data_IF_007680784233
#
_entry.id   IF_007680784233
#
_cell.length_a   1.000
_cell.length_b   1.000
_cell.length_c   1.000
_cell.angle_alpha   90.00
_cell.angle_beta   90.00
_cell.angle_gamma   90.00
#
_symmetry.space_group_name_H-M   'P 1'
#
loop_
_entity.id
_entity.type
_entity.pdbx_description
1 polymer ?
#
# COMPACT_ATOMS: atom_id res chain seq x y z
N UNK A 1 20.79 36.50 89.20
CA UNK A 1 20.41 36.85 87.62
C UNK A 1 20.56 35.62 86.94
N UNK A 2 19.20 35.19 86.76
CA UNK A 2 18.17 34.73 86.10
C UNK A 2 18.34 34.31 84.80
N UNK A 3 17.98 33.68 83.57
CA UNK A 3 16.84 32.63 83.84
C UNK A 3 16.64 31.66 82.72
N UNK A 4 16.43 30.53 82.56
CA UNK A 4 15.54 29.86 81.75
C UNK A 4 15.56 29.90 80.07
N UNK A 5 16.19 29.18 79.63
CA UNK A 5 15.94 28.01 78.13
C UNK A 5 13.56 27.94 78.25
N UNK A 6 13.57 28.16 76.53
CA UNK A 6 12.52 27.57 76.22
C UNK A 6 12.74 26.97 75.09
N UNK A 7 12.64 25.71 75.08
CA UNK A 7 12.20 24.69 73.84
C UNK A 7 11.10 24.90 72.98
N UNK A 8 11.19 25.08 71.57
CA UNK A 8 10.28 25.28 71.02
C UNK A 8 9.95 23.54 69.80
N UNK A 9 9.06 23.16 70.03
CA UNK A 9 8.47 21.78 69.77
C UNK A 9 7.93 22.21 68.25
N UNK A 10 7.82 21.25 67.54
CA UNK A 10 7.02 20.56 66.70
C UNK A 10 6.67 21.56 65.34
N UNK A 11 6.53 21.12 64.30
CA UNK A 11 5.72 20.80 63.15
C UNK A 11 5.90 19.49 61.65
N UNK A 12 5.44 18.73 62.05
CA UNK A 12 5.39 18.10 60.71
C UNK A 12 5.19 18.58 59.47
N UNK A 13 5.84 18.91 58.66
CA UNK A 13 5.43 18.95 57.14
C UNK A 13 5.37 17.88 56.15
N UNK A 14 4.92 16.77 56.36
CA UNK A 14 4.72 16.13 55.27
C UNK A 14 4.87 16.47 53.62
N UNK A 15 4.69 16.74 53.02
CA UNK A 15 4.61 16.96 51.70
C UNK A 15 5.40 16.08 50.58
N UNK A 16 4.74 14.72 50.62
CA UNK A 16 4.81 14.45 49.17
C UNK A 16 3.62 14.76 48.07
N UNK A 17 4.36 15.34 46.93
CA UNK A 17 3.34 14.72 45.72
C UNK A 17 4.31 14.16 44.85
N UNK A 18 4.59 12.33 44.66
CA UNK A 18 3.81 12.27 44.38
C UNK A 18 3.39 12.36 42.61
N UNK A 19 4.28 12.88 41.67
CA UNK A 19 3.52 13.09 40.12
C UNK A 19 4.47 12.59 39.01
N UNK A 20 5.16 11.13 38.68
CA UNK A 20 5.38 10.75 37.45
C UNK A 20 4.80 9.59 37.13
N UNK A 21 4.20 9.12 37.59
CA UNK A 21 3.57 8.19 36.99
C UNK A 21 3.27 8.65 35.18
N UNK A 22 4.06 9.14 34.17
CA UNK A 22 3.64 9.39 33.09
C UNK A 22 3.08 8.06 32.37
N UNK A 23 1.62 8.23 32.39
CA UNK A 23 0.69 7.26 31.99
C UNK A 23 1.12 7.10 30.40
N UNK A 24 1.87 6.16 30.03
CA UNK A 24 2.94 5.52 29.11
C UNK A 24 0.95 4.80 28.65
N UNK A 25 0.44 5.83 28.32
CA UNK A 25 -1.18 5.46 27.09
C UNK A 25 -0.48 4.62 26.16
N UNK A 26 -1.03 3.22 25.60
CA UNK A 26 -1.22 3.04 24.36
C UNK A 26 -1.66 3.59 24.31
N UNK A 27 -0.69 4.24 22.85
CA UNK A 27 -1.15 5.23 21.90
C UNK A 27 -1.19 4.16 20.62
N UNK A 28 -2.94 3.38 20.74
CA UNK A 28 -3.39 2.55 19.19
C UNK A 28 -2.81 3.48 18.53
N UNK A 29 -1.95 3.41 17.41
CA UNK A 29 -1.89 3.89 16.21
C UNK A 29 -2.85 2.99 15.25
N UNK A 30 -4.16 4.11 15.12
CA UNK A 30 -4.83 3.46 13.95
C UNK A 30 -3.82 4.45 12.76
N UNK A 31 -4.55 3.42 11.59
CA UNK A 31 -4.09 3.63 10.55
C UNK A 31 -4.20 4.99 10.03
N UNK A 32 -3.22 5.79 9.70
CA UNK A 32 -3.80 7.13 8.51
C UNK A 32 -5.05 6.35 8.12
N UNK A 33 -5.92 7.20 8.12
CA UNK A 33 -7.27 7.11 7.09
C UNK A 33 -6.89 8.08 5.73
N UNK A 34 -6.95 7.67 5.03
CA UNK A 34 -6.86 8.23 3.70
C UNK A 34 -8.18 8.98 3.14
N UNK A 35 -8.50 10.41 3.31
CA UNK A 35 -9.56 10.61 2.92
C UNK A 35 -9.58 11.28 1.31
N UNK A 36 -10.49 10.69 0.87
CA UNK A 36 -10.87 10.44 -0.96
C UNK A 36 -11.32 11.79 -1.19
N UNK A 37 -10.55 12.86 -1.65
CA UNK A 37 -11.12 14.06 -1.97
C UNK A 37 -12.04 13.34 -3.64
N UNK A 38 -12.92 13.74 -3.47
CA UNK A 38 -13.34 13.70 -5.24
C UNK A 38 -12.82 14.21 -6.09
N UNK A 39 -12.61 15.46 -6.19
CA UNK A 39 -12.01 15.95 -6.91
C UNK A 39 -10.46 15.45 -7.90
N UNK A 40 -10.12 14.59 -7.05
CA UNK A 40 -8.96 14.60 -7.00
C UNK A 40 -8.53 13.26 -8.01
N UNK A 41 -8.32 13.51 -8.99
CA UNK A 41 -8.15 12.94 -10.28
C UNK A 41 -7.29 11.94 -9.95
N UNK A 42 -5.65 11.83 -9.10
CA UNK A 42 -4.49 11.07 -8.81
C UNK A 42 -4.16 11.60 -7.43
N UNK A 43 -4.03 10.86 -6.70
CA UNK A 43 -3.65 10.40 -5.32
C UNK A 43 -2.44 9.51 -4.85
N UNK A 44 -1.64 9.50 -4.93
CA UNK A 44 -0.55 8.71 -4.11
C UNK A 44 -0.69 8.48 -2.82
N UNK A 45 -1.11 7.12 -2.83
CA UNK A 45 -1.62 5.96 -1.34
C UNK A 45 -0.31 5.55 -0.70
N UNK A 46 0.65 5.54 -1.36
CA UNK A 46 1.96 5.20 -0.45
C UNK A 46 2.17 5.26 0.50
N UNK A 47 2.09 6.98 0.52
CA UNK A 47 2.31 8.05 1.67
C UNK A 47 1.49 7.60 3.48
N UNK A 48 0.33 6.47 3.14
CA UNK A 48 -0.52 6.55 3.61
C UNK A 48 -0.56 4.83 3.94
N UNK A 49 0.13 4.14 3.71
CA UNK A 49 0.29 3.06 4.22
C UNK A 49 1.11 2.61 5.37
N UNK A 50 0.34 1.66 5.96
CA UNK A 50 1.54 0.93 7.52
C UNK A 50 1.73 -0.64 6.73
N UNK A 51 3.57 -0.90 7.09
CA UNK A 51 3.62 -1.91 7.01
C UNK A 51 4.18 -2.88 7.78
N UNK A 52 3.92 -4.39 7.72
CA UNK A 52 4.81 -5.22 8.53
C UNK A 52 5.76 -6.43 7.79
N UNK A 53 6.82 -6.38 7.85
CA UNK A 53 7.40 -7.37 7.16
C UNK A 53 7.32 -8.76 7.67
N UNK A 54 7.33 -9.02 7.31
CA UNK A 54 7.19 -10.87 7.46
C UNK A 54 7.95 -11.66 6.74
N UNK A 55 9.38 -11.93 7.63
CA UNK A 55 10.61 -12.44 7.48
C UNK A 55 10.20 -13.79 7.16
N UNK A 56 9.29 -14.96 8.01
CA UNK A 56 9.16 -16.04 7.50
C UNK A 56 8.41 -16.65 6.40
N UNK A 57 7.55 -15.52 6.24
CA UNK A 57 6.16 -15.70 4.61
C UNK A 57 5.23 -16.45 5.20
N UNK A 58 5.10 -17.17 6.46
CA UNK A 58 3.94 -18.04 6.89
C UNK A 58 3.08 -17.35 7.45
N UNK A 59 2.77 -16.34 7.77
CA UNK A 59 1.71 -15.37 8.52
C UNK A 59 0.70 -15.12 6.86
N UNK A 60 -0.77 -15.75 7.62
CA UNK A 60 -2.09 -15.41 6.90
C UNK A 60 -2.69 -14.39 7.51
N UNK A 61 -3.14 -14.41 6.39
CA UNK A 61 -4.20 -12.88 6.71
C UNK A 61 -5.35 -13.46 8.39
N UNK A 62 -5.63 -14.25 8.84
CA UNK A 62 -5.93 -14.63 10.09
C UNK A 62 -5.19 -14.39 11.24
N UNK A 63 -3.87 -14.38 10.74
CA UNK A 63 -3.08 -14.37 11.93
C UNK A 63 -2.69 -12.82 11.96
N UNK A 64 -2.56 -12.11 10.88
CA UNK A 64 -2.64 -10.63 11.04
C UNK A 64 -3.73 -9.55 11.81
N UNK A 65 -5.31 -10.49 11.56
CA UNK A 65 -6.11 -9.75 12.02
C UNK A 65 -6.34 -10.06 13.65
N UNK A 66 -5.76 -11.77 14.02
CA UNK A 66 -5.89 -12.14 15.24
C UNK A 66 -5.38 -10.85 16.17
N UNK A 67 -6.15 -10.72 17.84
CA UNK A 67 -6.19 -10.04 18.56
C UNK A 67 -4.82 -10.03 18.97
N UNK A 68 -4.00 -11.02 19.18
CA UNK A 68 -3.26 -11.75 19.91
C UNK A 68 -2.03 -11.25 18.88
N UNK A 69 -2.50 -10.88 17.46
CA UNK A 69 -0.83 -10.32 16.67
C UNK A 69 -0.90 -8.88 16.95
N UNK A 70 0.22 -8.73 18.11
CA UNK A 70 0.62 -7.61 18.61
C UNK A 70 1.81 -7.20 18.13
N UNK A 71 1.74 -7.01 16.82
CA UNK A 71 2.50 -6.58 16.03
C UNK A 71 2.33 -4.76 15.61
N UNK A 72 3.31 -4.17 15.76
CA UNK A 72 3.63 -3.16 15.03
C UNK A 72 3.36 -2.13 14.13
N UNK A 73 2.45 -2.35 12.99
CA UNK A 73 2.61 -1.53 11.61
C UNK A 73 3.25 -0.34 11.80
N UNK A 74 4.06 0.13 10.74
CA UNK A 74 5.26 0.60 10.50
C UNK A 74 4.69 1.71 9.33
N UNK A 75 4.25 3.39 9.96
CA UNK A 75 3.60 3.67 9.20
C UNK A 75 4.90 4.32 8.10
N UNK A 76 4.06 3.87 6.41
CA UNK A 76 5.17 4.69 5.71
C UNK A 76 4.77 5.86 5.31
N UNK A 77 5.71 7.13 5.15
CA UNK A 77 5.51 8.84 4.65
C UNK A 77 6.18 8.93 3.24
N UNK A 78 6.72 7.81 2.58
CA UNK A 78 7.23 8.50 0.97
C UNK A 78 5.73 7.92 0.03
N UNK A 79 6.15 8.57 -1.11
CA UNK A 79 5.36 8.37 -2.25
C UNK A 79 5.78 6.76 -2.74
N UNK A 80 6.68 6.21 -2.52
CA UNK A 80 7.32 4.80 -3.11
C UNK A 80 7.44 3.82 -1.98
N UNK A 81 6.68 2.51 -1.93
CA UNK A 81 7.12 1.72 -0.99
C UNK A 81 8.64 1.24 -1.14
N UNK A 82 9.95 1.42 -0.87
CA UNK A 82 10.90 0.86 -1.43
C UNK A 82 11.65 -0.30 -0.49
N UNK A 83 11.36 -1.15 0.03
CA UNK A 83 11.98 -2.53 0.55
C UNK A 83 13.70 -2.64 0.02
N UNK A 84 13.66 -3.00 -1.26
CA UNK A 84 15.03 -3.56 -1.96
C UNK A 84 15.02 -4.74 -2.14
N UNK A 85 15.75 -5.90 -2.53
CA UNK A 85 15.99 -7.22 -3.00
C UNK A 85 15.74 -7.94 -1.45
N UNK A 86 14.23 -8.44 -1.06
CA UNK A 86 14.04 -9.30 0.25
C UNK A 86 13.62 -10.47 -0.30
N UNK A 87 13.24 -11.24 0.79
CA UNK A 87 13.05 -12.61 0.41
C UNK A 87 11.66 -12.54 1.22
N UNK A 88 11.29 -11.66 1.83
CA UNK A 88 10.31 -11.45 3.27
C UNK A 88 8.67 -11.17 2.49
N UNK A 89 8.08 -11.84 2.90
CA UNK A 89 6.48 -11.03 2.71
C UNK A 89 6.19 -10.06 3.39
N UNK A 90 5.84 -8.91 2.70
CA UNK A 90 5.21 -7.52 2.92
C UNK A 90 3.53 -7.88 3.30
N UNK A 91 3.41 -7.37 4.38
CA UNK A 91 1.94 -7.38 4.73
C UNK A 91 1.88 -5.27 4.79
N UNK A 92 0.35 -4.94 3.77
CA UNK A 92 0.54 -3.99 4.09
C UNK A 92 -1.00 -3.52 4.70
N UNK A 93 -1.41 -2.39 4.68
CA UNK A 93 -2.46 -1.97 5.70
C UNK A 93 -2.95 -0.42 5.15
N UNK A 94 -4.00 -0.39 4.60
CA UNK A 94 -4.27 0.78 3.94
C UNK A 94 -6.13 0.93 4.42
N UNK A 95 -6.43 2.24 5.03
CA UNK A 95 -7.81 3.04 5.16
C UNK A 95 -8.13 3.59 4.94
N UNK A 96 -9.44 3.43 3.87
CA UNK A 96 -10.09 4.81 2.76
C UNK A 96 -11.51 4.89 3.84
N UNK A 97 -11.50 6.76 3.68
CA UNK A 97 -12.55 7.09 3.57
C UNK A 97 -13.58 7.63 2.66
N UNK A 98 -14.63 6.94 2.58
CA UNK A 98 -15.75 7.26 1.24
C UNK A 98 -16.55 7.98 1.59
N UNK A 99 -16.68 8.84 3.00
CA UNK A 99 -17.56 9.65 3.46
C UNK A 99 -17.83 11.23 2.56
N UNK A 100 -16.74 11.39 1.53
CA UNK A 100 -17.35 12.72 0.76
C UNK A 100 -17.86 12.23 -0.46
N UNK A 101 -17.37 11.04 -1.18
CA UNK A 101 -18.44 10.01 -2.47
C UNK A 101 -18.86 9.84 -2.71
N UNK A 102 -19.52 10.58 -3.53
CA UNK A 102 -20.99 10.32 -4.15
C UNK A 102 -21.22 8.81 -4.16
N UNK A 103 -22.44 8.16 -3.95
CA UNK A 103 -23.17 6.96 -3.84
C UNK A 103 -22.56 6.01 -5.44
N UNK A 104 -22.02 5.30 -5.48
CA UNK A 104 -21.67 4.44 -6.45
C UNK A 104 -20.20 4.95 -7.64
N UNK A 105 -20.01 6.31 -6.76
CA UNK A 105 -18.54 6.47 -7.73
C UNK A 105 -17.35 5.41 -7.27
N UNK A 106 -16.82 4.90 -8.66
CA UNK A 106 -15.72 4.33 -8.56
C UNK A 106 -14.24 5.10 -8.55
N UNK A 107 -13.17 4.33 -8.06
CA UNK A 107 -11.52 5.10 -7.89
C UNK A 107 -11.04 3.63 -8.53
N UNK A 108 -9.82 3.42 -9.56
CA UNK A 108 -9.34 2.68 -9.48
C UNK A 108 -7.95 2.82 -8.73
N UNK A 109 -7.33 1.75 -7.79
CA UNK A 109 -6.22 1.14 -7.34
C UNK A 109 -5.32 0.51 -7.85
N UNK A 110 -3.86 1.62 -8.60
CA UNK A 110 -3.11 1.20 -9.02
C UNK A 110 -1.69 0.97 -8.17
N UNK A 111 -1.54 -0.44 -8.29
CA UNK A 111 0.28 -1.06 -7.58
C UNK A 111 0.80 -1.16 -9.18
N UNK A 112 1.70 0.01 -9.70
CA UNK A 112 1.73 0.16 -11.15
C UNK A 112 2.82 0.91 -11.16
N UNK A 113 3.71 1.13 -12.12
CA UNK A 113 4.35 -0.31 -12.40
C UNK A 113 5.78 -0.52 -11.93
N UNK A 114 5.53 -1.45 -11.01
CA UNK A 114 6.99 -2.30 -10.48
C UNK A 114 7.20 -3.35 -11.82
N UNK A 115 8.17 -3.81 -12.13
CA UNK A 115 8.67 -5.19 -12.56
C UNK A 115 8.40 -5.78 -11.79
N UNK A 116 7.01 -6.42 -11.17
CA UNK A 116 6.86 -8.17 -11.01
C UNK A 116 6.26 -8.84 -12.09
N UNK A 117 7.22 -9.36 -11.86
CA UNK A 117 6.90 -10.71 -13.31
C UNK A 117 6.15 -11.84 -12.29
N UNK A 118 5.05 -11.20 -12.38
CA UNK A 118 3.87 -12.59 -12.77
C UNK A 118 4.24 -13.65 -13.24
N UNK A 119 4.47 -15.09 -13.13
CA UNK A 119 4.84 -16.34 -13.73
C UNK A 119 6.67 -16.58 -12.79
N UNK A 120 6.83 -17.46 -12.03
CA UNK A 120 7.13 -18.77 -12.04
C UNK A 120 8.19 -19.55 -11.01
N UNK A 121 8.23 -18.00 -10.08
CA UNK A 121 9.17 -18.82 -8.69
C UNK A 121 8.32 -18.07 -6.91
N UNK A 122 8.01 -17.04 -7.40
CA UNK A 122 7.94 -15.81 -6.24
C UNK A 122 7.71 -14.71 -6.75
N UNK A 123 6.70 -13.94 -6.16
CA UNK A 123 6.15 -12.80 -6.44
C UNK A 123 4.58 -12.63 -6.85
N UNK A 124 3.33 -11.71 -6.31
CA UNK A 124 2.25 -11.59 -6.32
C UNK A 124 1.93 -10.63 -5.26
N UNK A 125 0.71 -10.18 -5.46
CA UNK A 125 -0.25 -9.30 -4.66
C UNK A 125 -1.48 -9.84 -4.26
N UNK A 126 -1.62 -10.48 -2.99
CA UNK A 126 -2.68 -10.78 -2.40
C UNK A 126 -3.52 -9.60 -1.73
N UNK A 127 -4.65 -9.38 -2.06
CA UNK A 127 -5.63 -8.03 -1.39
C UNK A 127 -6.49 -8.97 -0.62
N UNK A 128 -6.91 -8.16 0.66
CA UNK A 128 -8.18 -8.80 1.43
C UNK A 128 -8.83 -7.47 1.33
N UNK A 129 -10.04 -7.73 1.61
CA UNK A 129 -11.35 -6.75 2.45
C UNK A 129 -11.76 -7.28 3.63
N UNK A 130 -11.13 -6.27 4.49
CA UNK A 130 -12.14 -6.85 5.62
C UNK A 130 -13.41 -5.95 5.86
N UNK A 131 -14.52 -7.26 6.52
CA UNK A 131 -15.75 -6.42 6.99
C UNK A 131 -15.58 -5.47 7.93
N UNK A 132 -16.75 -5.11 8.77
CA UNK A 132 -16.98 -4.01 10.02
C UNK A 132 -16.34 -4.83 10.77
N UNK A 133 -16.95 -6.26 10.83
CA UNK A 133 -16.65 -7.14 12.30
C UNK A 133 -15.08 -7.71 12.37
N UNK A 134 -14.03 -7.42 11.53
CA UNK A 134 -12.69 -7.08 11.35
C UNK A 134 -12.59 -8.76 10.39
N UNK A 135 -13.11 -9.47 10.01
CA UNK A 135 -13.23 -10.59 9.19
C UNK A 135 -12.69 -10.66 8.29
N UNK A 136 -12.45 -11.18 6.69
CA UNK A 136 -11.98 -11.10 5.75
C UNK A 136 -13.20 -11.23 4.99
N UNK A 137 -13.97 -10.22 3.88
CA UNK A 137 -15.30 -10.84 2.97
C UNK A 137 -14.83 -11.08 2.28
N UNK A 138 -13.92 -10.54 1.42
CA UNK A 138 -13.61 -11.04 0.26
C UNK A 138 -11.71 -10.99 0.03
N UNK A 139 -11.05 -11.87 -0.92
CA UNK A 139 -10.07 -11.36 -1.46
C UNK A 139 -9.36 -12.12 -2.75
N UNK A 140 -8.76 -11.45 -3.18
CA UNK A 140 -8.34 -11.27 -4.86
C UNK A 140 -6.60 -11.38 -4.69
N UNK A 141 -6.17 -12.33 -5.81
CA UNK A 141 -5.19 -12.44 -5.73
C UNK A 141 -4.63 -11.77 -7.51
N UNK A 142 -4.12 -10.89 -7.24
CA UNK A 142 -3.92 -9.81 -8.52
C UNK A 142 -3.11 -10.36 -9.28
N UNK A 143 -3.45 -10.03 -11.03
CA UNK A 143 -2.62 -10.69 -12.00
C UNK A 143 -3.11 -11.93 -12.12
N UNK A 144 -3.91 -12.82 -11.75
CA UNK A 144 -5.03 -13.97 -12.42
C UNK A 144 -6.02 -13.19 -13.58
N UNK A 145 -6.38 -11.98 -12.66
CA UNK A 145 -7.69 -12.00 -13.90
C UNK A 145 -9.15 -12.39 -13.59
N UNK A 146 -9.26 -12.83 -12.25
CA UNK A 146 -10.76 -14.18 -11.86
C UNK A 146 -11.92 -12.86 -11.44
N UNK A 147 -11.56 -11.37 -11.14
CA UNK A 147 -12.47 -10.43 -10.71
C UNK A 147 -12.79 -9.63 -11.81
N UNK A 148 -13.95 -9.26 -12.16
CA UNK A 148 -14.34 -8.23 -13.18
C UNK A 148 -14.01 -6.65 -12.15
N UNK A 149 -13.72 -6.74 -11.38
CA UNK A 149 -12.99 -5.52 -10.45
C UNK A 149 -11.50 -5.32 -10.93
N UNK A 150 -10.91 -6.14 -11.15
CA UNK A 150 -9.42 -6.16 -11.97
C UNK A 150 -9.31 -5.85 -13.42
N UNK A 151 -8.83 -4.64 -13.34
CA UNK A 151 -8.56 -3.80 -14.44
C UNK A 151 -7.20 -4.36 -15.27
N UNK A 152 -7.52 -4.81 -16.23
CA UNK A 152 -6.47 -5.27 -17.30
C UNK A 152 -5.56 -3.90 -17.87
N UNK A 153 -3.88 -4.00 -17.61
CA UNK A 153 -3.25 -2.87 -17.64
C UNK A 153 -1.76 -3.43 -18.63
N UNK A 154 -1.67 -3.08 -19.73
CA UNK A 154 -0.34 -3.47 -20.44
C UNK A 154 0.83 -2.94 -20.31
N UNK A 155 1.30 -1.57 -19.36
CA UNK A 155 2.02 -0.95 -18.09
C UNK A 155 2.95 -1.91 -17.86
N UNK A 156 2.42 -3.21 -17.21
CA UNK A 156 2.71 -3.95 -16.01
C UNK A 156 2.38 -4.12 -14.70
N UNK A 157 1.39 -2.91 -14.23
CA UNK A 157 1.11 -2.71 -13.40
C UNK A 157 -0.10 -3.78 -12.88
N UNK A 158 -0.74 -3.61 -11.66
CA UNK A 158 -2.06 -3.87 -11.52
C UNK A 158 -2.84 -3.32 -10.96
N UNK A 159 -4.04 -3.09 -11.32
CA UNK A 159 -4.93 -2.50 -11.12
C UNK A 159 -6.73 -2.85 -10.75
N UNK A 160 -7.48 -2.63 -9.67
CA UNK A 160 -8.45 -3.18 -9.19
C UNK A 160 -9.16 -1.77 -9.05
N UNK A 161 -10.44 -1.92 -8.93
CA UNK A 161 -11.96 -1.29 -9.16
C UNK A 161 -11.96 -0.84 -7.23
N UNK A 162 -11.97 0.05 -6.84
CA UNK A 162 -12.50 0.06 -5.30
C UNK A 162 -13.82 1.60 -5.44
N UNK A 163 -14.52 1.18 -4.39
CA UNK A 163 -15.67 2.26 -4.37
C UNK A 163 -16.06 2.05 -2.82
N UNK A 164 -16.65 2.52 -2.25
CA UNK A 164 -17.30 2.31 -0.49
C UNK A 164 -17.85 1.19 -0.20
N UNK A 165 -18.32 0.17 -1.44
CA UNK A 165 -18.88 -1.17 -0.96
C UNK A 165 -17.74 -2.13 -0.91
N UNK A 166 -16.70 -1.84 -1.84
CA UNK A 166 -15.61 -2.63 -1.40
C UNK A 166 -14.56 -2.46 -0.55
N UNK A 167 -14.88 -1.49 0.42
CA UNK A 167 -14.60 -1.42 1.79
C UNK A 167 -13.95 -0.59 1.84
N UNK A 168 -13.67 -0.18 3.37
CA UNK A 168 -12.66 1.17 3.80
C UNK A 168 -11.09 0.24 4.46
N UNK A 169 -11.43 -1.07 4.98
CA UNK A 169 -10.16 -1.21 5.37
C UNK A 169 -9.53 -2.55 4.34
N UNK A 170 -8.31 -2.33 3.35
CA UNK A 170 -7.54 -3.34 2.68
C UNK A 170 -6.42 -3.62 3.11
N UNK A 171 -5.94 -4.87 3.07
CA UNK A 171 -4.83 -5.62 3.52
C UNK A 171 -3.94 -6.12 2.66
N UNK A 172 -2.84 -5.93 2.53
CA UNK A 172 -2.42 -6.80 1.29
C UNK A 172 -1.52 -6.98 1.81
N UNK A 173 -0.69 -8.83 0.86
CA UNK A 173 0.40 -9.55 1.05
C UNK A 173 1.35 -9.16 0.05
N UNK A 174 2.33 -8.66 -0.41
CA UNK A 174 3.31 -8.84 -1.20
C UNK A 174 4.25 -9.30 -1.23
N UNK A 175 4.91 -10.15 -2.02
CA UNK A 175 5.75 -11.11 -2.32
C UNK A 175 6.45 -10.78 -3.64
N UNK A 176 8.00 -10.58 -3.64
CA UNK A 176 8.32 -10.13 -4.74
C UNK A 176 9.78 -11.29 -4.79
N UNK A 177 10.27 -11.67 -6.18
CA UNK A 177 11.51 -11.90 -6.82
C UNK A 177 12.64 -10.87 -6.84
N UNK A 178 11.57 -9.62 -7.39
CA UNK A 178 13.29 -8.27 -7.39
C UNK A 178 12.97 -7.47 -6.79
N UNK A 179 13.68 -6.70 -6.52
CA UNK A 179 14.14 -5.44 -5.65
C UNK A 179 12.21 -4.68 -5.64
N UNK A 180 11.50 -4.84 -4.10
CA UNK A 180 10.38 -4.37 -4.57
C UNK A 180 10.64 -2.70 -4.28
N UNK A 181 9.68 -2.33 -5.29
CA UNK A 181 9.51 -1.05 -5.32
C UNK A 181 8.36 -0.92 -5.81
N UNK A 182 6.94 -0.52 -5.02
CA UNK A 182 5.63 -0.56 -4.83
C UNK A 182 5.43 1.18 -5.10
N UNK A 183 5.04 1.72 -6.12
CA UNK A 183 4.10 3.04 -5.92
C UNK A 183 2.91 2.36 -5.95
N UNK A 184 1.85 3.07 -5.18
CA UNK A 184 0.67 2.56 -4.79
C UNK A 184 -0.65 4.50 -5.16
N UNK A 185 -1.31 4.19 -6.31
CA UNK A 185 -1.69 5.19 -6.45
C UNK A 185 -2.88 4.89 -6.78
N UNK A 186 -4.13 5.88 -6.47
CA UNK A 186 -5.57 6.13 -6.08
C UNK A 186 -6.18 7.16 -7.54
N UNK A 187 -6.93 6.65 -8.42
CA UNK A 187 -6.16 7.49 -9.63
C UNK A 187 -8.27 7.27 -9.94
N UNK A 188 -8.79 8.49 -10.55
CA UNK A 188 -10.03 8.79 -10.99
C UNK A 188 -10.21 7.59 -12.24
N UNK A 189 -11.60 7.03 -12.94
CA UNK A 189 -11.11 6.08 -13.92
C UNK A 189 -11.13 6.65 -15.01
N UNK A 190 -11.81 7.70 -15.23
CA UNK A 190 -11.38 7.85 -16.92
C UNK A 190 -9.84 8.56 -17.31
N UNK A 191 -9.36 9.58 -16.00
CA UNK A 191 -7.73 9.94 -15.46
C UNK A 191 -6.51 8.13 -16.04
N UNK A 192 -7.23 7.22 -15.33
CA UNK A 192 -6.48 6.04 -15.33
C UNK A 192 -6.60 5.37 -16.78
N UNK A 193 -7.75 5.38 -17.27
CA UNK A 193 -7.98 5.20 -18.78
C UNK A 193 -7.19 6.23 -19.91
N UNK A 194 -7.46 7.45 -19.73
CA UNK A 194 -6.40 8.54 -20.86
C UNK A 194 -4.87 7.84 -20.61
N UNK A 195 -4.65 7.64 -19.12
CA UNK A 195 -3.12 7.24 -18.74
C UNK A 195 -2.45 6.39 -19.39
N UNK A 196 -3.89 5.61 -19.31
CA UNK A 196 -2.67 3.79 -20.04
C UNK A 196 -3.04 3.69 -21.53
N UNK A 197 -4.04 4.79 -22.46
CA UNK A 197 -4.21 4.94 -23.39
C UNK A 197 -3.07 5.66 -24.28
N UNK A 198 -2.45 6.91 -23.43
CA UNK A 198 -1.51 7.70 -23.85
C UNK A 198 0.30 7.12 -23.75
N UNK A 199 -0.02 5.87 -22.41
CA UNK A 199 0.97 4.83 -22.14
C UNK A 199 1.31 3.47 -23.61
N UNK A 200 0.58 3.11 -24.05
CA UNK A 200 -0.32 2.18 -24.96
C UNK A 200 0.60 2.48 -26.19
N UNK A 201 0.01 3.85 -26.58
CA UNK A 201 0.40 4.53 -27.98
C UNK A 201 1.68 4.91 -27.83
N UNK A 202 2.78 4.79 -26.94
CA UNK A 202 4.42 4.99 -26.80
C UNK A 202 5.15 3.84 -27.13
N UNK A 203 4.39 2.66 -26.54
CA UNK A 203 4.65 1.08 -26.81
C UNK A 203 4.10 0.69 -28.07
N UNK A 204 2.93 1.20 -28.74
CA UNK A 204 2.87 0.95 -30.29
C UNK A 204 4.02 1.85 -30.89
N UNK A 205 4.27 3.07 -30.77
CA UNK A 205 5.15 3.61 -31.47
C UNK A 205 6.45 3.15 -31.63
N UNK A 206 6.74 2.42 -30.11
CA UNK A 206 8.44 2.02 -30.69
C UNK A 206 8.17 0.13 -31.18
N UNK A 207 6.93 -0.42 -31.29
CA UNK A 207 7.02 -1.52 -31.91
C UNK A 207 7.09 -1.33 -33.27
N UNK A 208 6.30 -0.23 -33.65
CA UNK A 208 5.97 0.11 -34.92
C UNK A 208 7.35 0.82 -35.61
N UNK A 209 8.58 1.22 -34.95
CA UNK A 209 10.00 1.37 -35.08
C UNK A 209 10.43 -0.06 -35.46
N UNK A 210 10.28 -0.87 -34.75
CA UNK A 210 11.19 -2.34 -34.47
C UNK A 210 10.01 -3.06 -35.80
N UNK A 211 9.19 -2.96 -36.33
CA UNK A 211 8.50 -3.29 -37.22
C UNK A 211 8.89 -3.06 -38.43
N UNK A 212 9.31 -1.39 -38.71
CA UNK A 212 9.89 -1.25 -39.98
C UNK A 212 11.28 -1.29 -40.34
N UNK A 213 12.28 -1.60 -38.95
CA UNK A 213 13.56 -2.21 -39.08
C UNK A 213 13.41 -3.36 -39.51
N UNK A 214 12.59 -4.39 -39.00
CA UNK A 214 12.48 -5.64 -39.71
C UNK A 214 12.32 -5.74 -41.30
N UNK A 215 11.34 -4.69 -41.73
CA UNK A 215 11.16 -4.76 -43.19
C UNK A 215 12.35 -4.06 -43.85
N UNK A 216 12.96 -2.82 -43.07
CA UNK A 216 13.79 -2.32 -44.02
C UNK A 216 15.13 -3.57 -43.93
N UNK A 217 15.35 -4.89 -43.17
CA UNK A 217 16.70 -5.68 -42.94
C UNK A 217 16.00 -6.85 -44.11
N UNK A 218 14.48 -6.94 -43.86
CA UNK A 218 14.39 -8.08 -44.82
C UNK A 218 14.20 -7.70 -46.44
N UNK A 219 13.98 -6.38 -46.83
CA UNK A 219 13.83 -5.97 -48.10
C UNK A 219 15.77 -5.77 -48.52
N UNK A 220 16.72 -5.25 -47.34
CA UNK A 220 17.83 -5.29 -47.88
C UNK A 220 18.23 -6.63 -47.98
N UNK A 221 17.96 -7.73 -47.80
CA UNK A 221 18.47 -9.40 -47.47
C UNK A 221 18.20 -9.34 -49.13
N UNK A 222 16.85 -9.51 -49.81
CA UNK A 222 16.57 -9.47 -50.89
C UNK A 222 17.36 -8.76 -51.80
N UNK A 223 17.66 -7.66 -51.55
CA UNK A 223 18.27 -6.85 -52.64
C UNK A 223 19.68 -7.30 -52.99
N UNK A 224 20.35 -7.91 -51.77
CA UNK A 224 22.01 -8.38 -52.04
C UNK A 224 21.79 -9.59 -52.11
N UNK A 225 20.89 -10.88 -52.12
CA UNK A 225 21.34 -11.96 -52.41
C UNK A 225 20.72 -12.31 -54.19
N UNK A 226 19.88 -11.22 -54.58
CA UNK A 226 19.54 -11.14 -56.43
C UNK A 226 21.14 -10.36 -56.94
N UNK A 227 22.04 -9.81 -56.25
CA UNK A 227 23.67 -9.97 -56.98
C UNK A 227 24.70 -10.23 -56.61
#
# INVERSE_FOLDING_TARGET
MARNSPRVHYRLSKIIPLLLCAALSPQTLAAQTINIDPDSARLAVAGFVEYYEDSSESLTINDVLAPTFGVNFIPHSRDILHFGITSSAYWLRLNFDWSEMESGAQKVLEFGPPKIVAGVVRGGIELYVIDQAGGVRTSYFLGKQDSEREIKTLSRGFAILVDAEFGDQIYMRITSARPLRLPITLWEVDEFQQQNVRSDTLLGLQYGILLAMIFYNLFLFFTIRET
#
